data_IF_319355187425
#
_entry.id   IF_319355187425
#
_cell.length_a   1.000
_cell.length_b   1.000
_cell.length_c   1.000
_cell.angle_alpha   90.00
_cell.angle_beta   90.00
_cell.angle_gamma   90.00
#
_symmetry.space_group_name_H-M   'P 1'
#
loop_
_entity.id
_entity.type
_entity.pdbx_description
1 polymer ?
#
# COMPACT_ATOMS: atom_id res chain seq x y z
N UNK A 1 -7.31 -10.13 30.83
CA UNK A 1 -7.04 -8.57 30.94
C UNK A 1 -5.81 -8.19 30.83
N UNK A 2 -4.86 -7.84 29.91
CA UNK A 2 -4.00 -6.43 29.82
C UNK A 2 -4.22 -6.58 27.85
N UNK A 3 -4.66 -5.78 27.28
CA UNK A 3 -4.61 -5.70 25.58
C UNK A 3 -3.33 -4.79 25.83
N UNK A 4 -2.47 -5.49 24.64
CA UNK A 4 -1.33 -5.18 24.51
C UNK A 4 -1.31 -4.19 23.20
N UNK A 5 -1.74 -3.02 23.55
CA UNK A 5 -1.24 -1.97 22.78
C UNK A 5 -0.31 -1.97 21.80
N UNK A 6 -0.10 -2.71 20.45
CA UNK A 6 0.63 -2.85 19.78
C UNK A 6 0.52 -0.96 18.69
N UNK A 7 1.81 -0.32 19.18
CA UNK A 7 2.41 1.19 18.76
C UNK A 7 2.89 0.62 17.41
N UNK A 8 1.50 0.50 16.31
CA UNK A 8 2.11 0.37 14.72
C UNK A 8 2.82 1.82 14.84
N UNK A 9 4.29 2.25 14.77
CA UNK A 9 4.95 3.32 14.63
C UNK A 9 4.27 3.90 13.28
N UNK A 10 4.12 4.33 12.69
CA UNK A 10 3.22 4.78 11.83
C UNK A 10 4.69 6.21 11.10
N UNK A 11 5.68 5.37 10.62
CA UNK A 11 5.92 6.78 10.39
C UNK A 11 5.54 7.86 9.39
N UNK A 12 4.84 9.05 9.96
CA UNK A 12 4.66 9.91 9.11
C UNK A 12 5.41 10.19 8.13
N UNK A 13 5.63 9.73 6.72
CA UNK A 13 6.10 10.30 5.85
C UNK A 13 4.81 11.44 5.26
N UNK A 14 5.49 12.89 5.74
CA UNK A 14 4.97 14.54 5.28
C UNK A 14 4.77 13.98 4.03
N UNK A 15 4.30 13.78 2.96
CA UNK A 15 4.13 13.90 1.95
C UNK A 15 4.22 15.40 1.64
N UNK A 16 4.81 16.27 1.33
CA UNK A 16 4.87 17.77 1.11
C UNK A 16 3.74 17.45 -0.46
N UNK A 17 2.91 17.76 -0.43
CA UNK A 17 2.17 17.61 -1.80
C UNK A 17 2.18 19.45 -1.51
N UNK A 18 3.17 19.47 -2.74
CA UNK A 18 2.96 21.05 -3.46
C UNK A 18 2.33 21.64 -4.82
N UNK A 19 1.12 22.29 -4.10
CA UNK A 19 0.18 22.75 -5.49
C UNK A 19 0.23 23.74 -6.49
N UNK A 20 1.77 23.31 -6.81
CA UNK A 20 3.05 24.54 -7.61
C UNK A 20 2.24 23.88 -9.03
N UNK A 21 2.14 24.98 -9.79
CA UNK A 21 1.45 24.64 -11.21
C UNK A 21 3.05 24.71 -11.58
N UNK A 22 3.73 23.99 -12.79
CA UNK A 22 4.40 24.16 -13.76
C UNK A 22 3.64 23.47 -14.93
N UNK A 23 3.34 24.47 -16.32
CA UNK A 23 2.93 23.86 -17.18
C UNK A 23 3.74 24.58 -18.49
N UNK A 24 5.05 23.95 -19.29
CA UNK A 24 4.77 24.46 -20.59
C UNK A 24 6.71 24.72 -20.10
N UNK A 25 7.28 25.21 -21.24
CA UNK A 25 8.57 25.39 -21.03
C UNK A 25 9.83 27.06 -21.34
N UNK A 26 10.10 27.56 -20.76
CA UNK A 26 11.34 28.83 -21.48
C UNK A 26 11.82 28.13 -22.03
N UNK A 27 11.96 28.85 -23.78
CA UNK A 27 13.33 28.60 -24.46
C UNK A 27 13.88 29.96 -24.39
N UNK A 28 15.23 30.25 -25.40
CA UNK A 28 16.34 31.53 -25.13
C UNK A 28 15.39 32.86 -25.54
N UNK A 29 14.20 32.88 -26.29
CA UNK A 29 13.03 33.97 -26.78
C UNK A 29 12.21 33.73 -25.74
N UNK A 30 11.64 33.33 -24.91
CA UNK A 30 10.42 33.55 -24.20
C UNK A 30 10.84 34.69 -23.27
N UNK A 31 9.68 35.38 -23.57
CA UNK A 31 9.78 36.60 -22.27
C UNK A 31 9.20 36.22 -21.39
N UNK A 32 9.28 36.81 -20.34
CA UNK A 32 8.51 36.82 -19.15
C UNK A 32 7.11 38.01 -19.28
N UNK A 33 6.13 37.78 -19.25
CA UNK A 33 5.23 38.69 -19.98
C UNK A 33 4.09 39.54 -18.49
N UNK A 34 3.95 38.20 -17.42
CA UNK A 34 3.09 38.37 -16.08
C UNK A 34 4.65 38.13 -15.14
N UNK A 35 4.24 38.70 -13.95
CA UNK A 35 5.31 37.88 -12.76
C UNK A 35 4.28 39.07 -11.74
N UNK A 36 3.90 38.24 -10.90
CA UNK A 36 3.20 39.14 -9.61
C UNK A 36 3.12 38.34 -8.19
N UNK A 37 3.51 38.84 -7.37
CA UNK A 37 3.14 38.17 -5.77
C UNK A 37 1.66 38.68 -5.35
N UNK A 38 0.97 36.86 -5.49
CA UNK A 38 -0.28 37.24 -4.64
C UNK A 38 -0.49 37.18 -3.41
N UNK A 39 -0.74 37.86 -2.23
CA UNK A 39 -0.83 37.34 -1.26
C UNK A 39 -2.78 37.74 -0.89
N UNK A 40 -3.44 37.01 -0.06
CA UNK A 40 -4.27 37.48 0.42
C UNK A 40 -4.27 36.60 1.86
N UNK A 41 -4.54 37.83 3.00
CA UNK A 41 -4.80 37.58 4.39
C UNK A 41 -5.63 36.95 5.03
N UNK A 42 -6.16 36.14 6.12
CA UNK A 42 -6.98 35.21 6.61
C UNK A 42 -8.46 35.72 6.52
N UNK A 43 -9.46 35.21 6.60
CA UNK A 43 -10.52 35.56 6.57
C UNK A 43 -11.52 34.97 6.59
N UNK A 44 -13.00 35.26 7.22
CA UNK A 44 -13.82 33.71 7.35
C UNK A 44 -14.55 33.40 6.09
N UNK A 45 -13.92 33.19 5.28
CA UNK A 45 -14.16 32.92 4.35
C UNK A 45 -12.95 32.41 3.18
N UNK A 46 -13.68 31.44 2.64
CA UNK A 46 -12.03 31.12 1.05
C UNK A 46 -11.92 32.17 0.52
N UNK A 47 -10.82 32.54 0.30
CA UNK A 47 -10.42 33.37 -0.57
C UNK A 47 -10.26 32.98 -1.86
N UNK A 48 -10.46 33.93 -2.83
CA UNK A 48 -10.46 32.97 -4.22
C UNK A 48 -10.15 34.23 -5.32
N UNK A 49 -9.16 34.06 -6.17
CA UNK A 49 -9.03 35.37 -6.66
C UNK A 49 -8.80 35.10 -8.17
N UNK A 50 -9.37 35.56 -9.69
CA UNK A 50 -8.68 35.15 -11.15
C UNK A 50 -8.02 36.09 -11.11
N UNK A 51 -6.67 35.22 -11.95
CA UNK A 51 -5.40 36.32 -12.61
C UNK A 51 -6.06 35.75 -13.83
N UNK A 52 -6.28 36.94 -14.62
CA UNK A 52 -6.24 36.97 -16.20
C UNK A 52 -4.89 37.15 -16.60
N UNK A 53 -4.10 36.47 -18.40
CA UNK A 53 -3.00 37.10 -18.39
C UNK A 53 -3.03 37.19 -19.81
N UNK A 54 -2.67 37.88 -20.75
CA UNK A 54 -3.18 37.97 -21.74
C UNK A 54 -1.90 38.04 -22.54
N UNK A 55 -1.46 38.07 -23.57
CA UNK A 55 -0.35 37.86 -24.48
C UNK A 55 -0.63 39.34 -25.30
N UNK A 56 0.53 40.06 -26.07
CA UNK A 56 0.81 41.17 -26.68
C UNK A 56 0.94 40.62 -27.80
N UNK A 57 0.24 41.35 -29.14
CA UNK A 57 0.82 41.06 -30.46
C UNK A 57 0.48 39.27 -30.74
N UNK A 58 1.17 38.99 -31.81
CA UNK A 58 0.93 37.63 -32.46
C UNK A 58 1.35 36.69 -30.74
N UNK A 59 1.88 36.92 -29.95
CA UNK A 59 2.57 35.94 -29.06
C UNK A 59 1.53 35.10 -28.66
N UNK A 60 2.47 33.58 -28.32
CA UNK A 60 1.49 32.88 -27.65
C UNK A 60 2.39 32.52 -25.96
N UNK A 61 1.78 31.94 -25.65
CA UNK A 61 2.09 31.57 -24.16
C UNK A 61 3.00 30.45 -24.35
N UNK A 62 4.47 30.00 -23.44
CA UNK A 62 5.02 29.20 -23.64
C UNK A 62 5.28 28.39 -22.28
N UNK A 63 5.64 29.06 -21.36
CA UNK A 63 5.15 28.33 -20.00
C UNK A 63 4.60 28.84 -18.49
N UNK A 64 3.91 28.67 -17.84
CA UNK A 64 3.58 28.97 -16.95
C UNK A 64 3.54 28.47 -15.44
N UNK A 65 4.38 29.19 -14.37
CA UNK A 65 4.69 28.65 -13.34
C UNK A 65 3.83 29.18 -12.44
N UNK A 66 3.39 28.57 -11.09
CA UNK A 66 2.50 29.38 -10.11
C UNK A 66 3.26 28.37 -8.78
N UNK A 67 3.42 29.65 -8.06
CA UNK A 67 4.68 28.71 -6.69
C UNK A 67 3.76 29.25 -5.59
N UNK A 68 3.36 28.30 -4.32
CA UNK A 68 3.21 29.07 -3.11
C UNK A 68 4.40 28.92 -2.40
N UNK A 69 4.29 30.03 -1.96
CA UNK A 69 5.67 30.66 -1.01
C UNK A 69 5.25 30.51 0.27
N UNK A 70 4.32 29.86 0.75
CA UNK A 70 3.92 29.35 2.06
C UNK A 70 4.85 28.13 2.38
N UNK A 71 5.27 27.90 3.77
CA UNK A 71 6.12 26.70 3.96
C UNK A 71 5.25 25.75 4.38
N UNK A 72 4.19 25.47 3.80
CA UNK A 72 3.25 24.45 4.11
C UNK A 72 2.61 23.84 3.00
N UNK A 73 2.85 24.82 1.73
CA UNK A 73 2.58 24.78 0.32
C UNK A 73 1.51 24.18 0.32
N UNK A 74 0.45 24.37 0.68
CA UNK A 74 -0.81 23.64 0.45
C UNK A 74 -2.42 25.21 0.18
N UNK A 75 -1.48 26.06 -0.83
CA UNK A 75 -2.78 26.96 -1.63
C UNK A 75 -3.15 26.15 -2.92
N UNK A 76 -4.21 26.07 -3.28
CA UNK A 76 -4.67 25.71 -3.87
C UNK A 76 -4.70 26.52 -5.14
N UNK A 77 -4.19 26.51 -6.63
CA UNK A 77 -3.60 26.45 -7.63
C UNK A 77 -4.48 25.59 -8.71
N UNK A 78 -5.27 26.08 -10.11
CA UNK A 78 -5.14 25.97 -10.95
C UNK A 78 -5.66 26.60 -12.37
N UNK A 79 -5.37 26.17 -13.48
CA UNK A 79 -5.64 26.74 -15.04
C UNK A 79 -7.06 26.65 -15.23
N UNK A 80 -7.62 27.49 -14.94
CA UNK A 80 -9.53 27.82 -15.65
C UNK A 80 -9.74 27.34 -16.64
N UNK A 81 -8.82 28.09 -18.20
CA UNK A 81 -9.19 28.36 -19.59
C UNK A 81 -7.97 28.84 -19.94
N UNK A 82 -7.32 28.69 -21.11
CA UNK A 82 -6.11 28.92 -21.78
C UNK A 82 -5.19 28.02 -21.71
N UNK A 83 -4.16 28.75 -21.83
CA UNK A 83 -2.43 28.29 -21.62
C UNK A 83 -1.85 27.88 -22.48
N UNK A 84 -0.78 27.08 -22.45
CA UNK A 84 0.59 26.79 -23.23
C UNK A 84 0.31 26.81 -25.09
N UNK A 85 0.50 27.70 -25.74
CA UNK A 85 0.51 27.39 -26.71
C UNK A 85 -0.98 28.46 -27.40
N UNK A 86 -1.53 29.08 -26.28
CA UNK A 86 -2.82 30.47 -26.28
C UNK A 86 -2.48 31.12 -26.25
N UNK A 87 -3.35 32.51 -26.77
CA UNK A 87 -3.05 34.23 -26.30
C UNK A 87 -3.16 34.65 -25.09
N UNK A 88 -3.71 33.94 -24.32
CA UNK A 88 -4.34 34.00 -22.58
C UNK A 88 -4.75 32.56 -21.64
N UNK A 89 -4.46 32.80 -20.70
CA UNK A 89 -4.61 32.01 -19.40
C UNK A 89 -5.21 32.71 -18.61
N UNK A 90 -6.16 31.89 -17.67
CA UNK A 90 -6.89 32.20 -16.48
C UNK A 90 -6.79 30.97 -15.75
N UNK A 91 -5.99 31.79 -14.29
CA UNK A 91 -5.56 31.57 -13.21
C UNK A 91 -6.61 31.47 -12.13
N UNK A 92 -6.69 30.60 -11.43
CA UNK A 92 -7.46 30.77 -9.85
C UNK A 92 -6.79 30.22 -8.65
N UNK A 93 -6.35 31.37 -8.14
CA UNK A 93 -5.43 30.81 -6.87
C UNK A 93 -6.92 31.39 -5.61
N UNK A 94 -6.95 29.77 -4.55
CA UNK A 94 -7.60 29.62 -3.81
C UNK A 94 -6.57 29.48 -2.24
N UNK A 95 -7.38 30.11 -1.36
CA UNK A 95 -6.96 29.82 0.23
C UNK A 95 -7.37 28.31 0.69
N UNK A 96 -6.18 27.29 1.20
CA UNK A 96 -6.59 25.85 1.45
C UNK A 96 -7.90 25.98 2.49
N UNK A 97 -8.17 26.80 2.93
CA UNK A 97 -9.70 26.66 4.29
C UNK A 97 -9.56 28.60 4.71
N UNK A 98 -11.08 28.54 5.26
CA UNK A 98 -11.53 29.59 6.06
C UNK A 98 -10.25 29.70 7.18
N UNK A 99 -10.32 31.14 7.47
CA UNK A 99 -9.29 31.90 8.58
C UNK A 99 -8.00 31.52 8.10
N UNK A 100 -7.32 30.91 6.82
CA UNK A 100 -6.44 31.07 6.12
C UNK A 100 -6.21 31.88 4.64
N UNK A 101 -4.85 32.47 4.76
CA UNK A 101 -4.51 33.21 3.66
C UNK A 101 -4.12 32.34 2.36
N UNK A 102 -3.79 32.75 1.47
CA UNK A 102 -2.77 32.35 0.32
C UNK A 102 -1.74 32.92 -0.10
N UNK A 103 -0.29 32.89 -0.85
CA UNK A 103 0.64 33.47 -0.84
C UNK A 103 1.25 32.91 -2.40
N UNK A 104 1.15 33.11 -3.78
CA UNK A 104 1.87 32.73 -4.74
C UNK A 104 2.46 33.78 -5.36
N UNK A 105 3.72 33.30 -5.88
CA UNK A 105 4.04 33.84 -7.13
C UNK A 105 4.24 33.10 -8.39
N UNK A 106 3.49 34.27 -9.31
CA UNK A 106 2.94 33.45 -10.91
C UNK A 106 3.64 34.63 -12.00
N UNK A 107 4.42 33.65 -12.23
CA UNK A 107 4.96 33.98 -13.21
C UNK A 107 4.67 33.22 -14.99
N UNK A 108 4.07 34.30 -15.94
CA UNK A 108 3.86 33.52 -16.78
C UNK A 108 4.95 34.21 -18.23
N UNK A 109 4.75 33.06 -19.27
CA UNK A 109 5.96 33.53 -19.82
C UNK A 109 5.27 33.11 -21.28
N UNK A 110 5.90 34.15 -22.27
CA UNK A 110 5.15 33.82 -23.87
C UNK A 110 6.19 34.13 -25.23
N UNK A 111 6.24 33.93 -26.12
CA UNK A 111 6.68 33.82 -27.33
C UNK A 111 6.26 33.72 -28.60
N UNK A 112 6.89 34.59 -29.27
CA UNK A 112 6.32 35.26 -30.63
C UNK A 112 5.67 34.01 -31.60
N UNK A 113 4.49 34.33 -32.28
CA UNK A 113 3.86 33.33 -32.77
C UNK A 113 4.65 33.28 -34.33
N UNK A 114 5.42 32.45 -35.36
CA UNK A 114 5.81 32.22 -36.26
C UNK A 114 7.15 31.65 -36.26
N UNK A 115 7.52 31.09 -34.97
CA UNK A 115 9.07 30.31 -34.74
C UNK A 115 9.05 29.08 -33.77
N UNK A 116 8.32 28.67 -34.06
CA UNK A 116 8.67 26.85 -33.17
C UNK A 116 7.43 26.14 -32.75
N UNK A 117 5.89 26.36 -32.48
CA UNK A 117 4.36 26.07 -32.91
C UNK A 117 3.84 25.57 -33.50
N UNK A 118 4.30 25.25 -35.03
CA UNK A 118 3.94 24.32 -36.11
C UNK A 118 4.76 23.49 -36.30
N UNK A 119 4.39 21.83 -35.72
CA UNK A 119 4.78 21.25 -35.85
C UNK A 119 3.58 20.32 -36.40
N UNK A 120 3.14 20.27 -37.70
CA UNK A 120 1.91 19.57 -37.76
C UNK A 120 2.69 18.32 -38.57
N UNK A 121 2.72 17.63 -37.65
CA UNK A 121 3.44 15.85 -38.31
C UNK A 121 4.51 15.36 -37.77
N UNK A 122 5.35 16.30 -36.95
CA UNK A 122 6.66 15.74 -36.13
C UNK A 122 5.97 14.84 -34.78
N UNK A 123 6.72 13.43 -34.43
CA UNK A 123 6.35 12.65 -33.39
C UNK A 123 6.73 13.50 -32.43
N UNK A 124 5.88 13.60 -31.31
CA UNK A 124 6.19 14.21 -29.52
C UNK A 124 6.80 13.37 -28.84
N UNK A 125 7.95 12.91 -29.20
CA UNK A 125 8.48 12.76 -27.82
C UNK A 125 8.53 13.19 -26.73
N UNK A 126 7.93 13.26 -26.14
CA UNK A 126 7.88 14.28 -25.20
C UNK A 126 6.55 14.15 -24.68
N UNK A 127 5.88 13.47 -23.30
CA UNK A 127 4.86 13.40 -22.72
C UNK A 127 3.90 14.56 -22.51
N UNK A 128 3.26 14.58 -23.51
CA UNK A 128 1.42 15.19 -23.11
C UNK A 128 1.16 15.17 -21.60
N UNK A 129 1.82 16.05 -20.76
CA UNK A 129 1.47 16.44 -19.24
C UNK A 129 0.45 17.06 -19.50
N UNK A 130 -0.95 16.71 -19.38
CA UNK A 130 -1.81 16.94 -19.40
C UNK A 130 -1.66 17.31 -17.55
N UNK A 131 -2.31 18.49 -17.44
CA UNK A 131 -2.18 18.69 -15.75
C UNK A 131 -2.23 17.39 -14.62
N UNK A 132 -1.18 16.84 -14.35
CA UNK A 132 -1.42 15.92 -13.86
C UNK A 132 -2.25 15.61 -12.51
N UNK A 133 -3.28 15.48 -12.91
CA UNK A 133 -4.39 15.86 -11.23
C UNK A 133 -3.70 15.09 -10.49
N UNK A 134 -2.91 15.44 -9.66
CA UNK A 134 -2.03 14.91 -8.45
C UNK A 134 -2.99 13.42 -7.80
N UNK A 135 -4.64 14.22 -7.76
CA UNK A 135 -5.23 13.04 -7.56
C UNK A 135 -5.42 12.06 -8.21
N UNK A 136 -5.02 11.91 -9.15
CA UNK A 136 -4.93 10.00 -9.96
C UNK A 136 -3.99 9.53 -9.45
N UNK A 137 -2.51 10.02 -9.36
CA UNK A 137 -1.44 8.99 -8.68
C UNK A 137 -1.69 8.86 -7.29
N UNK A 138 -2.13 10.21 -6.24
CA UNK A 138 -2.84 9.51 -5.49
C UNK A 138 -3.76 8.64 -5.25
N UNK A 139 -4.65 8.52 -5.97
CA UNK A 139 -5.97 7.41 -5.71
C UNK A 139 -5.02 6.01 -6.12
N UNK A 140 -4.12 6.19 -7.22
CA UNK A 140 -3.07 5.00 -7.35
C UNK A 140 -2.31 4.75 -6.12
N UNK A 141 -1.67 5.29 -5.66
CA UNK A 141 -0.95 5.38 -4.19
C UNK A 141 -1.44 4.91 -2.85
N UNK A 142 -2.75 5.90 -2.31
CA UNK A 142 -3.82 5.37 -1.82
C UNK A 142 -4.37 4.10 -1.60
N UNK A 143 -4.80 3.21 -3.25
CA UNK A 143 -5.25 2.27 -3.17
C UNK A 143 -4.21 1.31 -3.46
N UNK A 144 -3.04 1.63 -3.92
CA UNK A 144 -1.58 0.63 -3.43
C UNK A 144 -1.35 0.51 -1.68
N UNK A 145 -1.52 1.58 -0.92
CA UNK A 145 -1.54 2.00 0.55
C UNK A 145 -2.41 0.63 1.25
N UNK A 146 -4.10 1.37 0.57
CA UNK A 146 -4.82 -0.03 0.97
C UNK A 146 -4.77 -1.45 0.55
N UNK A 147 -3.89 -1.40 -0.51
CA UNK A 147 -4.15 -3.20 -0.77
C UNK A 147 -2.99 -3.50 -0.45
N UNK A 148 -1.60 -2.64 0.30
CA UNK A 148 -0.98 -2.92 0.99
C UNK A 148 -1.36 -3.71 2.65
N UNK A 149 -2.01 -2.34 3.07
CA UNK A 149 -2.76 -2.93 4.28
C UNK A 149 -3.42 -3.88 4.33
N UNK A 150 -4.24 -4.45 3.05
CA UNK A 150 -5.32 -5.78 3.26
C UNK A 150 -4.23 -7.15 3.15
N UNK A 151 -3.22 -6.93 2.25
CA UNK A 151 -2.40 -7.82 2.32
C UNK A 151 -1.66 -8.26 3.41
N UNK A 152 -1.76 -7.26 4.38
CA UNK A 152 -0.79 -7.53 5.83
C UNK A 152 -1.37 -8.31 6.33
N UNK A 153 -3.42 -7.51 6.63
CA UNK A 153 -4.45 -7.95 7.03
C UNK A 153 -4.26 -10.06 6.73
N UNK A 154 -4.33 -10.20 5.63
CA UNK A 154 -4.39 -11.62 5.14
C UNK A 154 -3.23 -12.36 5.39
N UNK A 155 -2.11 -11.96 5.81
CA UNK A 155 -0.85 -12.77 6.37
C UNK A 155 -1.38 -12.70 7.29
N UNK A 156 -1.79 -12.21 8.18
CA UNK A 156 -2.36 -12.64 9.87
C UNK A 156 -3.28 -13.91 10.13
N UNK A 157 -4.03 -14.25 8.82
CA UNK A 157 -5.48 -15.18 9.19
C UNK A 157 -4.68 -16.62 9.08
N UNK A 158 -3.16 -16.74 9.00
CA UNK A 158 -2.89 -17.85 8.51
C UNK A 158 -2.92 -19.45 9.38
N UNK A 159 -3.99 -20.14 9.43
CA UNK A 159 -3.53 -21.72 9.93
C UNK A 159 -2.96 -22.15 9.84
N UNK A 160 -2.18 -23.31 10.59
CA UNK A 160 -0.87 -23.94 10.23
C UNK A 160 -1.06 -25.63 10.27
N UNK A 161 -2.43 -25.68 9.35
CA UNK A 161 -3.18 -27.33 9.47
C UNK A 161 -1.96 -27.58 8.63
N UNK A 162 -2.03 -29.05 8.87
CA UNK A 162 -1.10 -30.41 7.58
C UNK A 162 -1.61 -31.66 7.84
N UNK A 163 -2.02 -31.91 6.55
CA UNK A 163 -3.09 -33.01 5.90
C UNK A 163 -1.98 -33.92 4.95
N UNK A 164 -1.57 -35.18 5.41
CA UNK A 164 -0.93 -36.13 4.78
C UNK A 164 -1.83 -37.13 4.78
N UNK A 165 -2.23 -37.71 3.18
CA UNK A 165 -2.48 -38.71 3.14
C UNK A 165 -4.03 -38.55 2.99
N UNK A 166 -4.40 -39.97 2.57
CA UNK A 166 -6.16 -39.75 2.84
C UNK A 166 -6.94 -40.71 3.11
N UNK A 167 -7.91 -40.26 4.12
CA UNK A 167 -8.57 -41.74 4.76
C UNK A 167 -10.03 -41.62 3.82
N UNK A 168 -9.56 -43.02 3.62
CA UNK A 168 -11.24 -43.42 2.32
C UNK A 168 -12.26 -44.11 3.58
N UNK A 169 -12.67 -45.00 2.49
CA UNK A 169 -14.73 -45.88 3.38
C UNK A 169 -13.26 -47.03 4.09
N UNK A 170 -13.95 -47.36 5.34
CA UNK A 170 -12.72 -48.49 5.85
C UNK A 170 -11.64 -47.94 6.66
N UNK A 171 -11.46 -47.01 6.32
CA UNK A 171 -10.38 -46.57 7.57
C UNK A 171 -10.78 -46.05 8.51
N UNK A 172 -9.91 -46.37 10.05
CA UNK A 172 -10.29 -45.87 11.11
C UNK A 172 -9.07 -45.04 11.99
N UNK A 173 -9.99 -44.06 13.00
CA UNK A 173 -9.35 -42.88 13.99
C UNK A 173 -8.22 -44.48 14.86
N UNK A 174 -6.80 -44.38 14.79
CA UNK A 174 -6.19 -45.47 14.92
C UNK A 174 -5.11 -44.62 16.73
N UNK A 175 -5.61 -42.95 16.16
CA UNK A 175 -4.31 -42.06 17.33
C UNK A 175 -5.58 -40.88 17.04
N UNK A 176 -5.76 -40.21 18.05
CA UNK A 176 -6.45 -39.08 18.38
C UNK A 176 -5.71 -38.33 19.70
N UNK A 177 -5.05 -36.91 19.74
CA UNK A 177 -4.41 -36.03 20.84
C UNK A 177 -4.55 -34.87 20.76
N UNK A 178 -5.29 -33.98 21.64
CA UNK A 178 -4.35 -32.41 21.91
C UNK A 178 -3.54 -32.20 22.48
N UNK A 179 -3.03 -31.31 21.74
CA UNK A 179 -1.69 -30.78 22.26
C UNK A 179 -1.51 -29.35 22.14
N UNK A 180 -1.39 -29.15 24.13
CA UNK A 180 -1.22 -27.54 24.34
C UNK A 180 -0.58 -26.87 24.92
N UNK A 181 0.19 -25.86 24.03
CA UNK A 181 1.07 -25.63 25.57
C UNK A 181 0.91 -23.84 25.29
N UNK A 182 1.40 -23.39 26.82
CA UNK A 182 1.22 -22.01 26.51
C UNK A 182 2.57 -21.23 26.56
N UNK A 183 1.99 -20.18 25.53
CA UNK A 183 3.38 -19.47 24.89
C UNK A 183 4.25 -18.84 26.22
N UNK A 184 5.46 -17.98 25.82
CA UNK A 184 5.92 -17.59 26.77
C UNK A 184 7.47 -16.38 26.14
N UNK A 185 7.08 -15.28 26.61
CA UNK A 185 7.92 -14.54 25.64
C UNK A 185 9.75 -15.01 25.40
N UNK A 186 9.82 -14.54 24.06
CA UNK A 186 10.98 -14.88 23.24
C UNK A 186 11.23 -16.25 23.05
N UNK A 187 10.68 -17.28 23.96
CA UNK A 187 10.66 -18.63 23.88
C UNK A 187 9.95 -19.36 22.93
N UNK A 188 10.21 -20.49 22.47
CA UNK A 188 9.76 -21.56 21.28
C UNK A 188 9.82 -22.81 21.87
N UNK A 189 7.93 -23.20 22.18
CA UNK A 189 7.89 -24.53 22.50
C UNK A 189 7.81 -25.60 21.60
N UNK A 190 8.21 -26.84 21.90
CA UNK A 190 8.49 -27.55 20.54
C UNK A 190 7.93 -29.04 21.88
N UNK A 191 7.33 -29.71 20.45
CA UNK A 191 6.63 -31.09 21.11
C UNK A 191 6.70 -32.45 20.52
N UNK A 192 7.04 -33.48 20.95
CA UNK A 192 7.41 -34.74 19.79
C UNK A 192 6.02 -35.70 20.34
N UNK A 193 5.34 -35.68 19.13
CA UNK A 193 4.47 -37.25 19.02
C UNK A 193 4.85 -38.21 18.50
N UNK A 194 4.70 -39.37 18.97
CA UNK A 194 5.11 -40.36 18.81
C UNK A 194 3.76 -41.38 18.84
N UNK A 195 3.78 -42.45 17.51
CA UNK A 195 2.33 -43.29 17.62
C UNK A 195 3.31 -44.60 16.75
N UNK A 196 2.84 -45.67 17.21
CA UNK A 196 2.81 -45.66 18.58
C UNK A 196 3.31 -45.53 19.67
N UNK A 197 2.84 -45.01 21.43
CA UNK A 197 3.91 -45.10 21.96
C UNK A 197 5.01 -45.94 21.97
N UNK A 198 6.20 -45.23 22.75
CA UNK A 198 6.96 -46.41 23.51
C UNK A 198 6.81 -47.52 23.59
N UNK A 199 7.26 -48.49 23.42
CA UNK A 199 6.60 -50.11 23.89
C UNK A 199 4.87 -50.52 23.12
N UNK A 200 4.38 -49.79 22.47
CA UNK A 200 3.14 -49.99 21.67
C UNK A 200 3.18 -50.58 20.89
N UNK A 201 2.72 -51.55 20.68
CA UNK A 201 2.11 -52.32 18.98
C UNK A 201 1.20 -51.59 18.43
N UNK A 202 1.56 -51.50 16.92
CA UNK A 202 0.38 -51.54 16.22
C UNK A 202 0.83 -51.77 14.76
N UNK A 203 -0.32 -52.47 14.79
CA UNK A 203 -1.21 -53.27 13.88
C UNK A 203 -1.32 -53.00 12.27
N UNK A 204 -1.58 -51.89 12.55
CA UNK A 204 -2.37 -50.81 11.39
C UNK A 204 -1.47 -50.15 10.76
N UNK A 205 -1.70 -50.23 9.09
CA UNK A 205 -0.82 -48.81 8.50
C UNK A 205 -1.82 -47.37 8.21
N UNK A 206 -0.68 -46.73 8.78
CA UNK A 206 -1.41 -45.52 8.98
C UNK A 206 -1.59 -44.75 7.13
N UNK A 207 -2.68 -44.57 6.74
CA UNK A 207 -3.40 -44.29 5.81
C UNK A 207 -3.70 -42.92 5.52
N UNK A 208 -4.07 -41.96 6.74
CA UNK A 208 -3.83 -40.45 6.77
C UNK A 208 -3.40 -39.88 7.96
N UNK A 209 -2.93 -38.84 7.81
CA UNK A 209 -2.84 -37.99 9.25
C UNK A 209 -3.24 -36.56 9.17
N UNK A 210 -4.28 -36.17 10.08
CA UNK A 210 -4.77 -34.60 10.31
C UNK A 210 -4.08 -33.88 11.24
N UNK A 211 -3.20 -33.14 11.06
CA UNK A 211 -3.01 -32.36 12.52
C UNK A 211 -3.64 -30.92 12.28
N UNK A 212 -4.52 -30.26 12.94
CA UNK A 212 -5.48 -29.32 12.52
C UNK A 212 -5.04 -28.12 13.65
N UNK A 213 -4.30 -26.79 13.50
CA UNK A 213 -4.50 -25.66 14.12
C UNK A 213 -4.88 -25.12 14.71
N UNK A 214 -5.25 -24.69 15.90
CA UNK A 214 -6.96 -24.66 16.69
C UNK A 214 -6.43 -23.05 17.24
N UNK A 215 -5.42 -22.28 16.65
CA UNK A 215 -5.11 -20.83 16.81
C UNK A 215 -5.52 -20.71 15.63
N UNK A 216 -6.08 -19.49 14.85
CA UNK A 216 -6.73 -19.41 13.95
C UNK A 216 -6.14 -17.73 13.46
N UNK A 217 -5.62 -17.13 14.46
CA UNK A 217 -4.89 -15.93 14.44
C UNK A 217 -3.40 -15.78 13.86
N UNK A 218 -2.79 -16.68 13.36
CA UNK A 218 -1.72 -16.58 12.28
C UNK A 218 -0.60 -17.28 13.83
N UNK A 219 -0.75 -16.80 15.03
CA UNK A 219 0.00 -16.89 15.62
C UNK A 219 0.17 -19.11 16.55
N UNK A 220 -0.13 -19.72 15.80
CA UNK A 220 0.10 -21.18 16.13
C UNK A 220 1.14 -21.39 15.68
N UNK A 221 1.37 -22.77 15.68
CA UNK A 221 2.84 -23.65 15.52
C UNK A 221 3.11 -24.42 14.13
N UNK A 222 3.93 -24.72 13.99
CA UNK A 222 4.11 -25.80 12.36
C UNK A 222 3.83 -27.09 12.72
N UNK A 223 3.64 -27.46 12.41
CA UNK A 223 3.80 -29.48 12.19
C UNK A 223 4.41 -30.04 11.60
N UNK A 224 5.40 -30.41 11.88
CA UNK A 224 6.14 -31.25 10.40
C UNK A 224 6.19 -32.93 10.93
N UNK A 225 6.54 -33.63 9.84
CA UNK A 225 6.95 -35.35 10.26
C UNK A 225 8.25 -35.35 10.42
N UNK A 226 8.76 -35.73 11.55
CA UNK A 226 9.82 -35.95 12.10
C UNK A 226 10.72 -37.57 11.68
N UNK A 227 9.71 -38.12 11.12
CA UNK A 227 10.43 -39.74 11.35
C UNK A 227 8.68 -40.47 10.70
N UNK A 228 8.73 -41.60 10.22
CA UNK A 228 7.74 -42.70 9.73
C UNK A 228 6.49 -41.58 9.10
N UNK A 229 5.11 -42.15 9.03
CA UNK A 229 4.58 -41.27 8.37
C UNK A 229 2.89 -42.54 7.46
N UNK A 230 2.50 -41.87 6.28
CA UNK A 230 1.71 -42.64 5.62
C UNK A 230 1.89 -43.75 5.22
N UNK A 231 1.74 -44.86 4.93
CA UNK A 231 1.99 -46.45 4.28
C UNK A 231 2.73 -46.97 4.95
N UNK A 232 3.55 -46.72 6.41
CA UNK A 232 4.15 -47.23 7.77
C UNK A 232 3.20 -47.10 8.68
N UNK A 233 3.63 -48.20 10.15
CA UNK A 233 2.65 -48.52 11.10
C UNK A 233 3.13 -47.29 12.60
N UNK A 234 3.78 -46.38 11.75
CA UNK A 234 4.69 -45.35 13.41
C UNK A 234 4.84 -44.23 12.18
N UNK A 235 5.05 -42.99 13.21
CA UNK A 235 4.89 -41.81 12.72
C UNK A 235 5.51 -41.03 13.77
N UNK A 236 6.36 -40.12 13.86
CA UNK A 236 6.93 -39.04 14.45
C UNK A 236 6.93 -37.61 14.22
N UNK A 237 5.65 -37.54 15.06
CA UNK A 237 5.30 -35.77 14.69
C UNK A 237 6.04 -34.47 15.74
N UNK A 238 6.34 -33.64 15.02
CA UNK A 238 7.12 -32.69 15.83
C UNK A 238 6.14 -31.12 15.49
N UNK A 239 5.47 -30.53 16.99
CA UNK A 239 4.95 -29.49 16.75
C UNK A 239 5.85 -28.28 17.49
N UNK A 240 6.21 -27.03 16.43
CA UNK A 240 6.99 -26.46 17.04
C UNK A 240 6.30 -24.93 17.28
N UNK A 241 6.04 -24.23 17.94
CA UNK A 241 5.36 -23.09 18.06
C UNK A 241 5.90 -22.22 17.59
N UNK A 242 5.74 -20.58 16.84
CA UNK A 242 5.93 -19.84 16.80
C UNK A 242 6.56 -18.96 17.93
N UNK A 243 8.00 -17.85 17.81
CA UNK A 243 8.80 -17.27 19.12
C UNK A 243 7.72 -16.24 19.86
N UNK A 244 7.97 -16.87 21.16
CA UNK A 244 6.86 -16.04 21.84
C UNK A 244 5.34 -16.47 22.27
N UNK A 245 5.18 -17.53 21.23
CA UNK A 245 3.57 -17.97 21.47
C UNK A 245 3.44 -19.64 21.98
N UNK A 246 2.22 -20.16 21.91
CA UNK A 246 1.74 -21.21 22.65
C UNK A 246 1.60 -22.20 21.43
N UNK A 247 1.34 -23.40 21.19
CA UNK A 247 0.77 -24.16 20.61
C UNK A 247 -0.89 -24.74 20.59
N UNK A 248 -1.95 -25.10 20.21
CA UNK A 248 -2.56 -26.01 20.41
C UNK A 248 -2.96 -26.05 18.96
N UNK A 249 -3.02 -27.73 19.21
CA UNK A 249 -2.93 -29.03 17.89
C UNK A 249 -3.48 -29.85 17.96
N UNK A 250 -4.80 -30.25 17.42
CA UNK A 250 -5.74 -31.13 17.20
C UNK A 250 -4.77 -32.30 16.56
N UNK A 251 -4.64 -33.14 16.93
CA UNK A 251 -4.05 -34.38 16.05
C UNK A 251 -4.66 -35.54 15.52
N UNK A 252 -5.14 -36.25 14.61
CA UNK A 252 -6.17 -37.55 14.20
C UNK A 252 -5.02 -38.08 12.91
N UNK A 253 -5.10 -39.58 13.34
CA UNK A 253 -4.36 -40.22 12.65
C UNK A 253 -5.02 -41.63 12.52
N UNK A 254 -5.25 -41.82 10.84
CA UNK A 254 -6.04 -42.64 10.43
C UNK A 254 -5.80 -43.80 9.91
N UNK A 255 -5.84 -45.23 9.76
CA UNK A 255 -5.16 -46.59 9.65
C UNK A 255 -6.00 -47.53 9.42
N UNK A 256 -5.69 -48.64 8.87
CA UNK A 256 -6.44 -49.82 8.43
C UNK A 256 -5.76 -51.16 9.04
N UNK A 257 -6.25 -51.67 9.78
CA UNK A 257 -5.81 -53.45 9.96
C UNK A 257 -5.74 -53.76 8.57
N UNK A 258 -4.57 -54.57 8.44
CA UNK A 258 -3.87 -55.52 7.53
C UNK A 258 -3.66 -56.98 8.29
#
# INVERSE_FOLDING_TARGET
>A
MYSKLFVVLVVYLSVAESNDIINGYTNARSKKIYSELKEAGPALWKRDEEVVVNTTYNDVISAIYVTDLREDHNGEAYIESGGVGLRSVVIRLKSPSILRGYKFQVDVYATPMGEGLFHKGGGYYGDTQYPRNVNRTNKMKTLCVAILLSLAVFASCQSHDLAIGQATYGDVIIYKADEVKYGFPLITRTTIIQYPEPGQNNYAIIKAIYIKDNNKDGSGGFPTIGAGGVGQRFVKIKLKSQRGNGLNFTITIYGRYV
#
